data_IF_658124934766
#
_entry.id   IF_658124934766
#
_cell.length_a   1.000
_cell.length_b   1.000
_cell.length_c   1.000
_cell.angle_alpha   90.00
_cell.angle_beta   90.00
_cell.angle_gamma   90.00
#
_symmetry.space_group_name_H-M   'P 1'
#
loop_
_entity.id
_entity.type
_entity.pdbx_description
1 polymer ?
#
# COMPACT_ATOMS: atom_id res chain seq x y z
N UNK A 1 44.28 101.44 5.39
CA UNK A 1 42.88 101.58 5.58
C UNK A 1 42.07 100.25 6.51
N UNK A 2 41.23 100.90 7.70
CA UNK A 2 41.18 100.16 8.95
C UNK A 2 40.10 98.90 8.19
N UNK A 3 40.36 97.86 9.06
CA UNK A 3 39.14 97.83 9.98
C UNK A 3 39.21 96.50 10.61
N UNK A 4 39.37 96.48 12.10
CA UNK A 4 39.56 95.34 12.90
C UNK A 4 38.45 94.23 12.99
N UNK A 5 40.06 93.37 13.77
CA UNK A 5 39.00 92.02 14.61
C UNK A 5 37.27 91.84 15.00
N UNK A 6 37.20 90.56 14.57
CA UNK A 6 36.43 89.94 15.55
C UNK A 6 37.03 88.20 15.35
N UNK A 7 37.18 88.22 16.77
CA UNK A 7 36.84 86.89 17.93
C UNK A 7 36.65 85.51 17.57
N UNK A 8 37.89 84.67 17.94
CA UNK A 8 37.30 83.71 18.79
C UNK A 8 36.89 82.27 18.76
N UNK A 9 38.10 81.23 18.49
CA UNK A 9 37.88 80.04 18.69
C UNK A 9 37.02 79.41 19.37
N UNK A 10 36.45 78.35 19.08
CA UNK A 10 36.08 77.19 19.75
C UNK A 10 35.91 75.84 18.71
N UNK A 11 37.05 75.38 18.32
CA UNK A 11 37.20 74.51 17.75
C UNK A 11 36.72 73.08 19.01
N UNK A 12 35.29 72.34 18.68
CA UNK A 12 35.09 71.50 19.67
C UNK A 12 34.30 70.59 18.18
N UNK A 13 34.74 69.44 17.71
CA UNK A 13 34.28 67.97 17.97
C UNK A 13 33.23 67.86 17.41
N UNK A 14 32.94 67.51 16.37
CA UNK A 14 31.85 66.60 15.64
C UNK A 14 32.30 64.89 15.79
N UNK A 15 32.28 64.21 17.39
CA UNK A 15 32.76 62.83 17.17
C UNK A 15 31.17 61.98 17.84
N UNK A 16 30.95 61.61 17.05
CA UNK A 16 30.12 59.98 17.71
C UNK A 16 29.00 59.56 18.39
N UNK A 17 27.63 59.87 17.48
CA UNK A 17 26.63 59.34 17.63
C UNK A 17 26.36 58.39 16.61
N UNK A 18 26.58 56.80 17.06
CA UNK A 18 25.42 56.01 16.69
C UNK A 18 26.89 54.66 17.17
N UNK A 19 26.73 54.11 18.42
CA UNK A 19 26.67 52.78 18.71
C UNK A 19 25.78 51.87 19.67
N UNK A 20 24.74 51.96 19.15
CA UNK A 20 23.95 50.78 19.46
C UNK A 20 23.03 50.20 19.04
N UNK A 21 23.76 49.78 17.78
CA UNK A 21 23.50 48.44 16.77
C UNK A 21 23.75 47.17 17.09
N UNK A 22 23.16 47.01 18.29
CA UNK A 22 22.97 45.27 18.87
C UNK A 22 22.50 44.66 17.95
N UNK A 23 23.75 43.50 17.15
CA UNK A 23 23.31 42.57 16.70
C UNK A 23 22.23 41.79 17.30
N UNK A 24 21.18 41.20 17.45
CA UNK A 24 20.40 40.24 17.40
C UNK A 24 21.03 39.31 16.73
N UNK A 25 22.15 38.58 16.90
CA UNK A 25 22.00 36.91 16.86
C UNK A 25 20.91 36.38 17.36
N UNK A 26 20.33 35.55 15.67
CA UNK A 26 19.29 34.84 16.34
C UNK A 26 19.83 33.92 16.98
N UNK A 27 19.77 33.60 18.09
CA UNK A 27 20.03 32.02 18.73
C UNK A 27 19.07 31.16 17.80
N UNK A 28 19.37 30.57 16.69
CA UNK A 28 18.91 29.64 16.27
C UNK A 28 18.95 28.45 17.77
N UNK A 29 18.23 28.02 18.44
CA UNK A 29 18.40 27.38 19.39
C UNK A 29 18.88 25.89 19.14
N UNK A 30 20.28 26.09 19.32
CA UNK A 30 21.18 25.05 19.06
C UNK A 30 20.95 23.78 19.83
N UNK A 31 20.03 23.80 21.02
CA UNK A 31 18.97 22.76 21.76
C UNK A 31 18.29 22.79 20.86
N UNK A 32 17.71 22.53 19.37
CA UNK A 32 16.39 21.86 18.64
C UNK A 32 17.63 21.11 18.13
N UNK A 33 17.37 19.67 18.19
CA UNK A 33 18.34 18.70 17.29
C UNK A 33 17.70 18.43 16.03
N UNK A 34 18.42 18.92 15.24
CA UNK A 34 17.61 18.68 13.40
C UNK A 34 16.89 17.33 13.40
N UNK A 35 15.63 17.67 12.92
CA UNK A 35 14.82 16.95 12.91
C UNK A 35 15.24 15.81 11.82
N UNK A 36 15.42 14.81 12.26
CA UNK A 36 16.05 13.47 11.22
C UNK A 36 14.63 13.39 10.75
N UNK A 37 14.21 13.27 9.56
CA UNK A 37 13.26 13.01 8.75
C UNK A 37 13.24 11.10 9.15
N UNK A 38 11.88 11.27 9.50
CA UNK A 38 11.43 9.95 10.21
C UNK A 38 11.35 8.96 9.02
N UNK A 39 11.98 7.80 8.51
CA UNK A 39 12.34 6.77 7.87
C UNK A 39 10.96 6.33 7.39
N UNK A 40 9.96 6.86 6.43
CA UNK A 40 8.91 6.60 6.05
C UNK A 40 8.91 5.43 4.53
N UNK A 41 8.38 4.40 4.31
CA UNK A 41 8.06 3.43 3.02
C UNK A 41 7.00 4.43 2.39
N UNK A 42 7.27 4.77 1.06
CA UNK A 42 6.37 5.34 0.17
C UNK A 42 5.98 4.08 -0.97
N UNK A 43 4.78 4.62 -0.82
CA UNK A 43 3.94 4.07 -2.12
C UNK A 43 3.60 4.41 -2.86
N UNK A 44 3.69 4.07 -4.23
CA UNK A 44 3.36 4.75 -5.50
C UNK A 44 2.24 3.29 -5.98
N UNK A 45 1.17 3.83 -6.99
CA UNK A 45 0.54 3.07 -7.74
C UNK A 45 0.85 3.43 -9.23
N UNK A 46 0.80 2.25 -9.74
CA UNK A 46 0.81 2.13 -11.42
C UNK A 46 -0.35 1.33 -11.99
N UNK A 47 -0.31 1.70 -13.41
CA UNK A 47 -1.62 0.86 -13.71
C UNK A 47 -1.50 0.50 -15.11
N UNK A 48 -1.73 -0.57 -15.51
CA UNK A 48 -1.16 -0.81 -16.82
C UNK A 48 -3.11 -0.93 -17.69
N UNK A 49 -2.99 -0.13 -18.92
CA UNK A 49 -4.41 -0.37 -19.41
C UNK A 49 -4.00 -0.96 -20.85
N UNK A 50 -5.52 -1.89 -21.16
CA UNK A 50 -5.63 -2.51 -22.29
C UNK A 50 -6.98 -2.32 -22.59
N UNK A 51 -7.25 -1.67 -23.86
CA UNK A 51 -8.62 -2.06 -24.78
C UNK A 51 -9.31 -3.07 -25.56
N UNK A 52 -9.83 -3.96 -24.54
CA UNK A 52 -10.61 -4.93 -25.42
C UNK A 52 -11.98 -4.08 -26.34
N UNK A 53 -11.76 -4.87 -27.97
CA UNK A 53 -12.42 -4.19 -28.50
C UNK A 53 -13.63 -5.10 -28.97
N UNK A 54 -14.57 -4.52 -29.28
CA UNK A 54 -16.03 -4.84 -29.65
C UNK A 54 -16.58 -4.77 -31.60
N UNK A 55 -17.04 -5.64 -31.96
CA UNK A 55 -17.72 -5.24 -32.90
C UNK A 55 -19.15 -4.95 -32.80
N UNK A 56 -19.53 -3.60 -33.90
CA UNK A 56 -20.80 -3.31 -33.49
C UNK A 56 -21.65 -3.78 -33.45
N UNK A 57 -22.55 -3.59 -32.45
CA UNK A 57 -23.79 -4.25 -31.45
C UNK A 57 -23.60 -5.43 -31.01
N UNK A 58 -22.26 -6.36 -31.40
CA UNK A 58 -21.93 -7.81 -30.56
C UNK A 58 -21.56 -7.20 -29.02
N UNK A 59 -22.14 -8.19 -28.25
CA UNK A 59 -21.76 -8.78 -26.70
C UNK A 59 -20.67 -9.53 -26.66
N UNK A 60 -20.22 -10.38 -27.28
CA UNK A 60 -19.52 -11.74 -27.54
C UNK A 60 -17.80 -11.23 -27.66
N UNK A 61 -17.00 -11.82 -26.96
CA UNK A 61 -15.85 -11.52 -26.81
C UNK A 61 -15.38 -12.26 -28.43
N UNK A 62 -14.41 -11.81 -28.84
CA UNK A 62 -14.08 -12.55 -30.10
C UNK A 62 -12.51 -13.56 -29.73
N UNK A 63 -12.35 -14.38 -30.40
CA UNK A 63 -11.06 -15.51 -30.07
C UNK A 63 -9.52 -14.57 -30.22
N UNK A 64 -10.09 -13.26 -30.98
CA UNK A 64 -8.41 -12.68 -31.48
C UNK A 64 -8.05 -11.61 -30.29
N UNK A 65 -9.44 -11.11 -29.69
CA UNK A 65 -9.19 -9.99 -28.23
C UNK A 65 -9.46 -10.94 -27.44
N UNK A 66 -9.88 -12.13 -27.03
CA UNK A 66 -9.54 -12.94 -25.97
C UNK A 66 -8.14 -13.38 -25.99
N UNK A 67 -7.31 -13.43 -26.89
CA UNK A 67 -5.93 -13.52 -26.93
C UNK A 67 -5.26 -12.67 -26.36
N UNK A 68 -5.39 -11.30 -27.08
CA UNK A 68 -4.75 -9.73 -26.67
C UNK A 68 -4.74 -9.58 -25.43
N UNK A 69 -5.94 -9.85 -24.94
CA UNK A 69 -6.59 -9.52 -23.04
C UNK A 69 -5.29 -10.48 -22.62
N UNK A 70 -5.08 -12.08 -23.20
CA UNK A 70 -4.54 -13.56 -22.70
C UNK A 70 -2.90 -12.18 -22.34
N UNK A 71 -2.23 -12.04 -23.57
CA UNK A 71 -1.07 -11.73 -23.96
C UNK A 71 -0.78 -10.58 -22.91
N UNK A 72 -1.75 -9.29 -22.44
CA UNK A 72 -1.93 -8.21 -21.83
C UNK A 72 -1.73 -8.68 -20.26
N UNK A 73 -2.27 -9.26 -19.77
CA UNK A 73 -2.73 -10.10 -18.57
C UNK A 73 -1.17 -10.54 -18.01
N UNK A 74 -0.73 -11.59 -19.01
CA UNK A 74 0.06 -12.47 -18.75
C UNK A 74 2.00 -10.97 -18.67
N UNK A 75 2.04 -10.02 -19.43
CA UNK A 75 2.59 -9.46 -19.51
C UNK A 75 3.23 -8.14 -18.68
N UNK A 76 1.81 -7.47 -18.04
CA UNK A 76 1.24 -7.43 -16.76
C UNK A 76 1.61 -8.11 -15.72
N UNK A 77 2.45 -9.45 -15.71
CA UNK A 77 2.01 -10.23 -14.62
C UNK A 77 1.07 -9.71 -13.36
N UNK A 78 -0.19 -9.64 -13.94
CA UNK A 78 -1.08 -9.92 -13.31
C UNK A 78 -1.59 -10.88 -12.41
N UNK A 79 -1.62 -10.18 -10.86
CA UNK A 79 -2.20 -10.97 -9.38
C UNK A 79 -3.26 -11.22 -9.15
N UNK A 80 -3.52 -12.02 -8.32
CA UNK A 80 -4.66 -12.06 -7.49
C UNK A 80 -4.82 -10.83 -6.66
N UNK A 81 -3.46 -9.90 -5.99
CA UNK A 81 -3.16 -8.86 -5.39
C UNK A 81 -3.51 -7.63 -6.00
N UNK A 82 -3.39 -7.83 -7.19
CA UNK A 82 -4.02 -6.55 -8.46
C UNK A 82 -5.45 -6.40 -8.17
N UNK A 83 -5.75 -5.00 -8.55
CA UNK A 83 -6.97 -4.67 -8.40
C UNK A 83 -7.15 -4.39 -9.73
N UNK A 84 -8.22 -5.00 -10.89
CA UNK A 84 -8.50 -4.92 -12.04
C UNK A 84 -9.59 -4.36 -12.33
N UNK A 85 -9.58 -3.05 -12.56
CA UNK A 85 -10.76 -2.29 -12.99
C UNK A 85 -11.55 -2.35 -14.50
N UNK A 86 -12.58 -2.50 -14.57
CA UNK A 86 -13.14 -2.55 -15.97
C UNK A 86 -13.96 -1.46 -16.03
N UNK A 87 -13.70 -0.68 -17.22
CA UNK A 87 -14.49 0.51 -17.48
C UNK A 87 -14.98 0.69 -18.82
N UNK A 88 -16.02 0.79 -19.57
CA UNK A 88 -16.76 1.85 -20.77
C UNK A 88 -17.10 2.90 -20.90
N UNK A 89 -17.10 3.19 -21.67
CA UNK A 89 -17.80 4.42 -22.00
C UNK A 89 -19.02 4.60 -22.38
N UNK A 90 -19.88 3.77 -22.61
CA UNK A 90 -21.12 2.88 -23.15
C UNK A 90 -21.56 3.20 -22.10
N UNK A 91 -23.82 2.97 -22.10
CA UNK A 91 -24.06 3.05 -20.83
C UNK A 91 -25.28 2.52 -21.33
N UNK A 92 -25.38 2.03 -21.99
CA UNK A 92 -26.42 1.34 -22.65
C UNK A 92 -26.42 -0.51 -22.48
N UNK A 93 -27.26 -0.60 -22.54
CA UNK A 93 -27.55 -2.68 -22.03
C UNK A 93 -26.39 -3.38 -22.99
N UNK A 94 -26.08 -2.85 -23.89
CA UNK A 94 -24.65 -4.14 -24.50
C UNK A 94 -23.30 -3.40 -24.16
N UNK A 95 -22.99 -2.56 -23.27
CA UNK A 95 -22.34 -1.94 -23.02
C UNK A 95 -21.85 -2.80 -21.68
N UNK A 96 -22.71 -2.40 -20.86
CA UNK A 96 -22.89 -3.54 -19.34
C UNK A 96 -22.81 -4.76 -19.50
N UNK A 97 -23.53 -5.52 -20.93
CA UNK A 97 -23.06 -7.20 -21.10
C UNK A 97 -21.52 -7.09 -21.66
N UNK A 98 -21.01 -6.19 -22.41
CA UNK A 98 -19.79 -6.30 -22.29
C UNK A 98 -18.86 -6.38 -21.06
N UNK A 99 -18.94 -5.41 -20.26
CA UNK A 99 -18.54 -5.20 -19.29
C UNK A 99 -18.49 -6.40 -18.61
N UNK A 100 -19.84 -7.50 -18.26
CA UNK A 100 -20.07 -8.65 -17.91
C UNK A 100 -19.49 -9.44 -18.01
N UNK A 101 -19.29 -9.65 -19.81
CA UNK A 101 -18.73 -10.86 -19.74
C UNK A 101 -17.11 -10.98 -20.14
N UNK A 102 -16.71 -9.32 -20.18
CA UNK A 102 -15.09 -9.20 -19.85
C UNK A 102 -14.94 -9.59 -18.08
N UNK A 103 -15.39 -9.10 -17.04
CA UNK A 103 -15.57 -9.73 -15.76
C UNK A 103 -15.38 -11.00 -15.73
N UNK A 104 -16.30 -11.65 -16.17
CA UNK A 104 -16.44 -13.15 -15.87
C UNK A 104 -15.26 -14.02 -16.34
N UNK A 105 -14.47 -13.29 -17.50
CA UNK A 105 -13.44 -13.86 -17.93
C UNK A 105 -11.95 -13.87 -17.07
N UNK A 106 -12.38 -12.41 -16.46
CA UNK A 106 -11.34 -11.86 -15.39
C UNK A 106 -11.43 -12.72 -13.69
N UNK A 107 -12.31 -12.98 -13.36
CA UNK A 107 -13.14 -13.94 -12.42
C UNK A 107 -12.33 -15.06 -12.66
N UNK A 108 -12.84 -15.39 -13.68
CA UNK A 108 -12.15 -17.49 -13.99
C UNK A 108 -11.00 -17.41 -13.26
N UNK A 109 -9.95 -16.39 -13.97
CA UNK A 109 -8.56 -16.50 -13.69
C UNK A 109 -7.97 -15.87 -12.38
N UNK A 110 -9.20 -16.03 -11.24
CA UNK A 110 -8.83 -15.64 -9.61
C UNK A 110 -8.53 -13.99 -9.75
N UNK A 111 -8.86 -13.19 -10.21
CA UNK A 111 -8.14 -11.71 -10.28
C UNK A 111 -9.23 -11.13 -9.64
N UNK A 112 -9.07 -10.07 -9.00
CA UNK A 112 -9.30 -9.35 -8.14
C UNK A 112 -10.25 -8.37 -8.95
N UNK A 113 -11.41 -8.45 -9.97
CA UNK A 113 -12.40 -7.42 -10.08
C UNK A 113 -13.28 -6.53 -9.59
N UNK A 114 -12.28 -5.20 -9.83
CA UNK A 114 -13.31 -4.16 -8.39
C UNK A 114 -13.72 -3.54 -9.35
N UNK A 115 -15.55 -3.01 -9.48
CA UNK A 115 -16.29 -2.47 -10.29
C UNK A 115 -15.75 -0.60 -9.26
N UNK A 116 -15.20 -0.15 -10.46
CA UNK A 116 -14.95 1.41 -9.57
C UNK A 116 -15.47 2.35 -10.48
N UNK A 117 -16.31 3.42 -10.40
CA UNK A 117 -16.55 4.72 -10.93
C UNK A 117 -15.62 5.12 -10.32
N UNK A 118 -13.97 4.99 -10.82
CA UNK A 118 -13.07 6.02 -10.09
C UNK A 118 -12.90 7.08 -11.14
N UNK A 119 -12.48 8.10 -10.95
CA UNK A 119 -11.75 9.39 -11.50
C UNK A 119 -10.41 8.98 -12.45
N UNK A 120 -10.45 8.12 -11.71
CA UNK A 120 -8.85 7.91 -12.22
C UNK A 120 -9.04 6.73 -13.26
N UNK A 121 -10.08 6.24 -13.29
CA UNK A 121 -10.25 4.69 -14.61
C UNK A 121 -9.61 5.77 -16.18
N UNK A 122 -8.75 5.32 -16.37
CA UNK A 122 -8.13 5.57 -17.82
C UNK A 122 -9.94 5.59 -18.68
N UNK A 123 -9.92 6.58 -19.06
CA UNK A 123 -11.60 6.37 -20.07
C UNK A 123 -11.71 5.00 -20.73
N UNK A 124 -12.22 4.38 -21.22
CA UNK A 124 -12.49 3.64 -22.29
C UNK A 124 -12.15 5.11 -23.81
N UNK A 125 -11.53 4.58 -24.97
CA UNK A 125 -11.25 5.35 -25.92
C UNK A 125 -12.58 5.41 -26.37
N UNK A 126 -13.42 4.72 -26.83
CA UNK A 126 -14.56 4.44 -27.94
C UNK A 126 -16.00 3.85 -27.48
N UNK A 127 -16.92 3.98 -27.86
CA UNK A 127 -18.50 3.10 -27.63
C UNK A 127 -18.64 1.90 -27.63
N UNK A 128 -17.63 0.94 -28.95
CA UNK A 128 -16.69 0.00 -28.76
C UNK A 128 -16.19 -1.04 -28.11
N UNK A 129 -15.70 -0.29 -27.33
CA UNK A 129 -14.21 -0.99 -26.56
C UNK A 129 -14.73 -1.24 -25.11
N UNK A 130 -14.58 -2.26 -24.29
CA UNK A 130 -14.03 -2.27 -22.43
C UNK A 130 -12.70 -2.17 -22.50
N UNK A 131 -12.35 -0.99 -21.36
CA UNK A 131 -11.05 -0.87 -21.19
C UNK A 131 -10.98 -1.82 -19.82
N UNK A 132 -9.70 -2.64 -19.84
CA UNK A 132 -9.00 -3.78 -18.65
C UNK A 132 -8.18 -2.74 -18.33
N UNK A 133 -7.70 -2.02 -16.93
CA UNK A 133 -6.89 -1.58 -16.23
C UNK A 133 -6.41 -2.74 -14.93
N UNK A 134 -5.13 -2.61 -15.44
CA UNK A 134 -4.91 -3.51 -13.73
C UNK A 134 -3.76 -2.39 -13.07
N UNK A 135 -4.42 -2.31 -12.07
CA UNK A 135 -3.95 -1.34 -11.06
C UNK A 135 -2.70 -2.58 -9.82
N UNK A 136 -1.78 -1.92 -9.84
CA UNK A 136 -0.79 -2.30 -8.81
C UNK A 136 -0.15 -1.26 -8.07
N UNK A 137 0.08 -1.70 -6.68
CA UNK A 137 0.93 -0.77 -5.10
C UNK A 137 2.10 -0.92 -5.48
N UNK A 138 3.04 -0.35 -5.57
CA UNK A 138 4.23 -0.73 -5.04
C UNK A 138 5.20 -0.02 -3.80
N UNK A 139 5.87 -1.06 -3.29
CA UNK A 139 6.66 0.12 -2.13
C UNK A 139 7.81 0.25 -2.46
N UNK A 140 8.74 1.78 -2.21
CA UNK A 140 9.86 1.83 -2.25
C UNK A 140 10.30 2.19 -0.90
N UNK A 141 11.45 1.18 -0.48
CA UNK A 141 12.29 1.15 1.24
C UNK A 141 13.17 2.73 1.02
N UNK A 142 12.79 3.12 1.99
CA UNK A 142 13.90 4.28 2.51
C UNK A 142 15.36 4.13 1.97
N UNK A 143 16.23 4.90 1.83
CA UNK A 143 17.13 5.26 1.25
C UNK A 143 18.42 4.97 2.66
N UNK A 144 18.56 3.37 2.93
CA UNK A 144 19.26 2.85 3.81
C UNK A 144 20.16 1.99 3.23
N UNK A 145 21.27 2.14 4.05
CA UNK A 145 22.08 3.04 5.11
C UNK A 145 22.47 4.27 5.23
N UNK A 146 22.12 4.70 6.23
CA UNK A 146 22.93 6.33 5.70
C UNK A 146 23.47 6.80 6.92
N UNK A 147 24.85 7.49 6.44
CA UNK A 147 26.12 7.23 7.47
C UNK A 147 26.59 8.95 7.51
N UNK A 148 25.34 10.18 7.32
CA UNK A 148 25.51 11.29 7.24
C UNK A 148 25.39 12.27 8.47
N UNK A 149 25.26 11.47 9.43
CA UNK A 149 25.38 11.80 11.27
C UNK A 149 26.53 10.54 11.30
N UNK A 150 27.43 11.41 11.65
CA UNK A 150 28.99 11.06 12.54
C UNK A 150 27.98 10.35 13.36
N UNK A 151 28.58 8.85 14.18
CA UNK A 151 28.40 7.90 15.01
C UNK A 151 28.75 8.35 16.29
N UNK A 152 29.74 8.80 16.71
CA UNK A 152 30.64 8.98 17.92
C UNK A 152 30.79 10.29 18.59
N UNK A 153 29.82 11.61 18.11
CA UNK A 153 29.92 13.09 18.15
C UNK A 153 28.39 13.62 18.14
N UNK A 154 27.49 13.28 19.16
CA UNK A 154 26.24 13.45 19.37
C UNK A 154 26.20 14.53 20.63
N UNK A 155 26.72 15.19 20.98
CA UNK A 155 26.16 16.18 22.20
C UNK A 155 24.79 16.63 22.26
N UNK A 156 24.25 16.86 20.88
CA UNK A 156 23.17 17.30 21.25
C UNK A 156 21.93 16.41 21.49
N UNK A 157 22.16 15.19 21.84
CA UNK A 157 21.44 13.67 22.24
C UNK A 157 20.35 13.51 20.72
N UNK A 158 20.67 13.67 19.69
CA UNK A 158 19.65 13.99 18.13
C UNK A 158 19.46 12.29 17.72
N UNK A 159 18.37 12.08 17.55
CA UNK A 159 18.21 10.69 16.99
C UNK A 159 19.60 10.71 15.93
N UNK A 160 19.79 9.15 15.32
CA UNK A 160 20.83 8.71 14.43
C UNK A 160 19.99 9.06 13.26
N UNK A 161 20.93 8.77 11.66
CA UNK A 161 20.48 9.45 10.28
C UNK A 161 19.64 7.81 10.30
N UNK A 162 20.37 6.81 10.89
CA UNK A 162 20.32 5.39 10.51
C UNK A 162 18.57 4.80 11.51
N UNK A 163 18.08 6.06 12.48
CA UNK A 163 16.71 5.88 13.74
C UNK A 163 15.53 5.55 12.39
N UNK A 164 15.38 3.77 12.78
CA UNK A 164 14.30 3.57 12.16
C UNK A 164 14.34 2.61 10.98
N UNK A 165 15.73 2.86 10.00
CA UNK A 165 16.01 1.69 8.91
C UNK A 165 15.42 0.35 9.00
N UNK A 166 15.85 -0.09 10.03
CA UNK A 166 15.90 -1.54 10.06
C UNK A 166 14.25 -2.23 10.42
N UNK A 167 13.19 -1.34 10.99
CA UNK A 167 11.78 -1.55 11.21
C UNK A 167 11.43 -0.77 9.93
N UNK A 168 11.50 -0.07 9.03
CA UNK A 168 11.11 0.70 7.67
C UNK A 168 11.74 -0.71 6.89
N UNK A 169 12.65 -1.23 7.06
CA UNK A 169 13.48 -1.92 5.95
C UNK A 169 11.97 -3.47 6.11
N UNK A 170 12.32 -3.81 7.43
CA UNK A 170 11.75 -5.10 7.48
C UNK A 170 10.44 -5.27 7.30
N UNK A 171 9.44 -3.98 7.64
CA UNK A 171 8.24 -4.00 7.17
C UNK A 171 8.49 -4.24 5.72
N UNK A 172 8.63 -3.23 5.18
CA UNK A 172 8.64 -2.98 3.52
C UNK A 172 8.81 -4.61 2.63
N UNK A 173 9.68 -5.25 3.72
CA UNK A 173 10.08 -6.72 2.71
C UNK A 173 8.93 -7.84 3.26
N UNK A 174 8.14 -7.69 4.48
CA UNK A 174 7.48 -8.86 4.76
C UNK A 174 6.07 -7.96 4.17
N UNK A 175 5.39 -7.17 3.72
CA UNK A 175 4.17 -6.50 3.51
C UNK A 175 3.67 -7.45 2.49
N UNK A 176 2.84 -8.16 2.90
CA UNK A 176 2.20 -8.97 1.47
C UNK A 176 1.11 -7.89 0.31
N UNK A 177 0.64 -6.92 0.82
CA UNK A 177 -0.25 -5.73 0.03
C UNK A 177 0.20 -4.56 0.24
N UNK A 178 1.21 -3.66 -0.77
CA UNK A 178 1.49 -2.74 -0.92
C UNK A 178 0.12 -1.80 -0.43
N UNK A 179 -0.46 -1.86 -0.80
CA UNK A 179 -1.22 -1.25 -0.68
C UNK A 179 -2.16 -0.38 0.60
N UNK A 180 -2.04 -1.48 1.62
CA UNK A 180 -2.36 -1.34 3.31
C UNK A 180 -1.70 -0.60 3.66
N UNK A 181 -0.16 -0.19 3.55
CA UNK A 181 0.37 1.26 4.05
C UNK A 181 0.17 2.20 3.46
N UNK A 182 -0.84 2.71 2.21
CA UNK A 182 -1.37 3.92 1.71
C UNK A 182 -2.62 4.23 2.72
N UNK A 183 -3.26 3.32 2.42
CA UNK A 183 -4.76 2.96 3.26
C UNK A 183 -4.90 1.23 4.06
N UNK A 184 -4.98 1.49 5.02
CA UNK A 184 -5.79 0.39 5.65
C UNK A 184 -6.54 0.00 5.13
N UNK A 185 -6.62 -1.76 5.14
CA UNK A 185 -7.98 -2.36 4.67
C UNK A 185 -9.36 -2.19 5.70
N UNK A 186 -10.47 -1.89 5.13
CA UNK A 186 -12.03 -1.64 5.92
C UNK A 186 -11.96 -2.92 6.49
N UNK A 187 -12.17 -3.14 7.76
CA UNK A 187 -12.17 -4.31 8.48
C UNK A 187 -14.27 -5.12 7.45
N UNK A 188 -14.03 -6.02 7.66
CA UNK A 188 -15.16 -6.61 7.07
C UNK A 188 -16.51 -6.57 8.13
N UNK A 189 -17.53 -7.59 7.79
CA UNK A 189 -18.43 -7.80 8.78
C UNK A 189 -17.57 -8.60 10.42
N UNK A 190 -17.62 -8.03 11.22
CA UNK A 190 -17.08 -8.66 12.17
C UNK A 190 -18.00 -9.03 13.07
N UNK A 191 -18.16 -10.60 13.29
CA UNK A 191 -18.89 -11.33 14.41
C UNK A 191 -18.38 -11.69 15.85
N UNK A 192 -18.67 -10.29 16.62
CA UNK A 192 -18.01 -10.94 18.30
C UNK A 192 -18.01 -12.00 18.72
N UNK A 193 -19.25 -12.76 17.86
CA UNK A 193 -19.58 -14.26 18.97
C UNK A 193 -18.44 -15.28 18.11
N UNK A 194 -18.45 -15.11 16.75
CA UNK A 194 -16.86 -15.55 16.25
C UNK A 194 -15.87 -15.64 16.64
N UNK A 195 -15.85 -14.65 17.10
CA UNK A 195 -14.82 -14.24 17.64
C UNK A 195 -14.65 -14.77 19.03
N UNK A 196 -15.45 -14.61 19.94
CA UNK A 196 -15.39 -15.61 21.00
C UNK A 196 -14.97 -16.84 21.00
N UNK A 197 -15.87 -17.43 20.31
CA UNK A 197 -15.76 -18.90 19.81
C UNK A 197 -14.53 -19.61 19.41
N UNK A 198 -13.55 -18.69 18.59
CA UNK A 198 -12.57 -19.11 18.51
C UNK A 198 -11.28 -19.18 19.40
N UNK A 199 -11.51 -18.17 20.21
CA UNK A 199 -10.09 -17.99 21.58
C UNK A 199 -10.85 -19.19 22.61
N UNK A 200 -12.12 -19.44 22.52
CA UNK A 200 -12.36 -20.25 22.91
C UNK A 200 -12.12 -21.99 22.82
N UNK A 201 -11.77 -22.50 21.47
CA UNK A 201 -11.75 -23.37 20.88
C UNK A 201 -9.88 -23.37 20.70
N UNK A 202 -9.22 -22.34 20.90
CA UNK A 202 -8.03 -21.89 20.95
C UNK A 202 -7.54 -22.39 22.72
N UNK A 203 -8.30 -21.43 23.52
CA UNK A 203 -8.22 -22.30 25.23
C UNK A 203 -8.07 -23.62 25.21
N UNK A 204 -9.17 -24.93 24.82
CA UNK A 204 -9.95 -26.00 24.87
C UNK A 204 -8.78 -26.76 24.15
N UNK A 205 -7.75 -26.30 22.96
CA UNK A 205 -7.00 -26.82 22.38
C UNK A 205 -7.46 -27.32 20.99
N UNK A 206 -8.80 -27.11 20.24
CA UNK A 206 -9.51 -27.53 19.46
C UNK A 206 -9.22 -26.89 18.25
N UNK A 207 -7.70 -26.04 17.71
CA UNK A 207 -7.17 -25.89 16.75
C UNK A 207 -7.20 -26.45 15.29
N UNK A 208 -7.21 -25.98 14.54
CA UNK A 208 -7.62 -26.86 12.83
C UNK A 208 -5.87 -26.51 13.10
N UNK A 209 -5.55 -27.82 12.43
CA UNK A 209 -4.01 -28.16 12.08
C UNK A 209 -3.98 -26.79 10.93
N UNK A 210 -2.61 -26.42 10.43
CA UNK A 210 -1.99 -25.70 9.97
C UNK A 210 -1.55 -26.42 8.66
N UNK A 211 -2.29 -26.30 7.72
CA UNK A 211 -2.24 -26.80 6.02
C UNK A 211 -0.81 -26.97 6.09
N UNK A 212 0.48 -27.88 5.87
CA UNK A 212 1.61 -28.28 5.91
C UNK A 212 1.86 -28.05 4.22
N UNK A 213 2.50 -26.69 3.99
CA UNK A 213 2.81 -25.81 2.78
C UNK A 213 4.38 -26.90 2.28
N UNK A 214 3.52 -28.33 2.11
CA UNK A 214 4.86 -29.11 1.26
C UNK A 214 3.96 -30.77 0.67
N UNK A 215 3.80 -30.58 -0.12
CA UNK A 215 4.33 -31.72 -1.27
C UNK A 215 2.64 -32.79 -1.34
N UNK A 216 2.18 -32.67 -2.23
CA UNK A 216 1.59 -34.30 -2.83
C UNK A 216 2.25 -35.66 -2.69
N UNK A 217 1.93 -36.13 -1.74
CA UNK A 217 2.65 -37.80 -1.61
C UNK A 217 1.26 -38.60 -2.34
N UNK A 218 1.14 -38.64 -3.26
CA UNK A 218 0.85 -39.79 -4.24
C UNK A 218 0.76 -41.32 -3.27
N UNK A 219 -0.87 -41.41 -3.11
CA UNK A 219 -0.65 -42.70 -2.46
C UNK A 219 0.41 -44.08 -2.26
N UNK A 220 0.61 -44.09 -1.03
CA UNK A 220 1.43 -45.54 -0.54
C UNK A 220 0.41 -46.29 0.38
N UNK A 221 0.00 -47.11 -0.71
CA UNK A 221 -1.19 -47.96 0.59
C UNK A 221 0.10 -48.66 1.14
N UNK A 222 -0.28 -48.73 2.86
CA UNK A 222 0.02 -49.54 3.88
C UNK A 222 -0.95 -49.66 4.88
N UNK A 223 -1.29 -51.11 4.36
CA UNK A 223 -2.39 -51.84 5.02
C UNK A 223 -2.35 -52.24 6.56
N UNK A 224 -2.53 -52.14 8.18
CA UNK A 224 -2.85 -52.93 8.92
C UNK A 224 -4.11 -51.71 10.07
N UNK A 225 -5.26 -52.03 10.30
CA UNK A 225 -5.58 -53.02 10.94
C UNK A 225 -5.88 -52.87 12.74
N UNK A 226 -7.26 -52.74 12.77
CA UNK A 226 -8.28 -52.85 13.82
C UNK A 226 -8.14 -51.69 15.15
N UNK A 227 -9.05 -51.52 16.19
CA UNK A 227 -10.45 -51.79 16.21
C UNK A 227 -11.17 -51.18 16.70
N UNK A 228 -12.76 -51.16 16.32
CA UNK A 228 -13.95 -50.20 17.35
C UNK A 228 -14.29 -50.98 18.66
N UNK A 229 -15.01 -50.64 19.17
CA UNK A 229 -15.83 -50.57 20.39
C UNK A 229 -16.34 -49.16 20.54
N UNK A 230 -17.94 -49.46 19.52
CA UNK A 230 -18.96 -48.63 20.47
C UNK A 230 -20.01 -49.76 21.25
N UNK A 231 -19.71 -49.41 22.70
CA UNK A 231 -20.97 -49.74 23.87
C UNK A 231 -22.14 -49.04 23.53
N UNK A 232 -22.91 -49.33 23.21
CA UNK A 232 -24.26 -49.13 23.04
C UNK A 232 -25.79 -50.36 23.49
N UNK A 233 -26.06 -50.11 25.19
CA UNK A 233 -26.63 -51.31 25.42
C UNK A 233 -28.05 -50.78 25.52
N UNK A 234 -28.78 -51.54 24.50
CA UNK A 234 -30.05 -50.90 24.87
C UNK A 234 -31.01 -52.26 25.09
N UNK A 235 -32.04 -52.03 26.28
CA UNK A 235 -32.65 -53.01 26.63
C UNK A 235 -33.90 -52.72 26.61
N UNK A 236 -35.17 -53.50 26.17
CA UNK A 236 -36.60 -53.13 25.93
C UNK A 236 -37.49 -54.27 26.58
N UNK A 237 -38.41 -53.82 26.66
CA UNK A 237 -39.45 -54.66 27.47
C UNK A 237 -40.73 -53.93 28.61
N UNK A 238 -41.56 -54.12 28.30
CA UNK A 238 -42.88 -54.83 27.60
C UNK A 238 -44.28 -54.03 27.76
N UNK A 239 -45.39 -54.90 27.39
CA UNK A 239 -46.52 -55.14 27.21
C UNK A 239 -48.05 -53.46 27.01
#
# INVERSE_FOLDING_TARGET
>A
MKYDHINSAKFVLFAGAMLLGGCTESFIDANVPPVVPEKRLATQEVQFGHDVVFAKDATRLSLQERRRLEVFLSEADARSADSVIVSTHGQGAISKRRVEIVRAFLTHRRLNVVQTLTRFATASSGSNNVRVSVRRHLVTLPGCPDWTKKTYSNFGNSVHSNFGCSTATNLGMMVANPRDLARGRQPGLVDGEYGARAIEAYRKGETKPLLDDGASESQIQGSSSGSSSSSGSGTGAGS
#
